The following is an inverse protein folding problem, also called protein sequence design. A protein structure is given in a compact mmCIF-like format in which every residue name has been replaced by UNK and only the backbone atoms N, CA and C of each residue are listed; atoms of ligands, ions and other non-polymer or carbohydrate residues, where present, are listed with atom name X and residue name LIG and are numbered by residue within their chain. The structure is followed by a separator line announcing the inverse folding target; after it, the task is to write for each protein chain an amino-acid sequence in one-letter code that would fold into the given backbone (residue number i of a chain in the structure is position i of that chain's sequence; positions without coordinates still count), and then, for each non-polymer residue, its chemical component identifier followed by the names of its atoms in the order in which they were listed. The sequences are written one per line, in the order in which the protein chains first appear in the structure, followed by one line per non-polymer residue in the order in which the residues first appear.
data_IF_821861529535
#
_entry.id   IF_821861529535
#
_cell.length_a   1.000
_cell.length_b   1.000
_cell.length_c   1.000
_cell.angle_alpha   90.00
_cell.angle_beta   90.00
_cell.angle_gamma   90.00
#
_symmetry.space_group_name_H-M   'P 1'
#
loop_
_entity.id
_entity.type
_entity.pdbx_description
1 polymer ?
#
# COMPACT_ATOMS: atom_id res chain seq x y z
N UNK A 1 19.56 13.03 -18.51
CA UNK A 1 17.99 13.79 -17.79
C UNK A 1 17.63 12.52 -16.43
N UNK A 2 17.73 13.09 -15.09
CA UNK A 2 17.25 12.17 -14.22
C UNK A 2 16.21 12.55 -14.03
N UNK A 3 15.45 11.30 -14.82
CA UNK A 3 13.67 10.83 -14.19
C UNK A 3 13.70 11.39 -13.05
N UNK A 4 13.14 12.07 -12.70
CA UNK A 4 12.91 12.24 -11.33
C UNK A 4 11.83 11.34 -11.02
N UNK A 5 12.18 9.92 -10.37
CA UNK A 5 11.27 9.21 -10.20
C UNK A 5 9.95 9.13 -9.47
N UNK A 6 8.99 9.43 -9.80
CA UNK A 6 7.69 10.00 -9.64
C UNK A 6 7.15 9.20 -8.57
N UNK A 7 7.36 8.49 -7.46
CA UNK A 7 7.12 7.42 -6.98
C UNK A 7 5.86 7.64 -6.29
N UNK A 8 4.77 7.35 -6.33
CA UNK A 8 3.46 7.45 -5.39
C UNK A 8 3.34 6.65 -3.89
N UNK A 9 3.38 6.54 -3.49
CA UNK A 9 2.90 5.52 -2.05
C UNK A 9 1.48 5.36 -2.05
N UNK A 10 1.15 4.07 -2.06
CA UNK A 10 0.06 4.06 -2.54
C UNK A 10 -0.91 3.19 -0.92
N UNK A 11 -1.37 4.16 -0.20
CA UNK A 11 -1.95 3.96 1.38
C UNK A 11 -3.54 3.37 0.75
N UNK A 12 -3.71 1.52 1.11
CA UNK A 12 -4.71 1.06 0.75
C UNK A 12 -5.25 0.71 2.35
N UNK A 13 -6.87 0.88 2.63
CA UNK A 13 -7.05 -0.25 3.70
C UNK A 13 -6.93 -1.30 4.09
N UNK A 14 -6.96 -1.54 5.04
CA UNK A 14 -6.58 -3.11 5.57
C UNK A 14 -7.10 -3.46 7.05
N UNK A 15 -7.05 -2.76 7.25
CA UNK A 15 -7.40 -3.02 8.91
C UNK A 15 -9.08 -2.69 9.17
N UNK A 16 -9.52 -1.69 8.16
CA UNK A 16 -11.13 -1.33 8.14
C UNK A 16 -11.95 -2.11 7.04
N UNK A 17 -11.25 -3.41 6.38
CA UNK A 17 -12.09 -3.84 5.83
C UNK A 17 -12.73 -5.25 6.50
N UNK A 18 -13.97 -4.60 6.96
CA UNK A 18 -15.23 -5.09 7.96
C UNK A 18 -15.64 -6.35 6.94
N UNK A 19 -15.36 -6.76 5.86
CA UNK A 19 -16.00 -7.55 5.07
C UNK A 19 -15.61 -8.93 5.32
N UNK A 20 -14.45 -8.88 5.72
CA UNK A 20 -13.50 -10.04 5.47
C UNK A 20 -14.14 -10.63 6.66
N UNK A 21 -14.39 -12.46 6.75
CA UNK A 21 -14.54 -13.60 7.51
C UNK A 21 -13.27 -13.40 8.41
N UNK A 22 -11.94 -13.73 7.48
CA UNK A 22 -10.77 -13.88 8.37
C UNK A 22 -9.58 -12.94 7.55
N UNK A 23 -8.43 -13.32 8.27
CA UNK A 23 -7.19 -12.84 8.12
C UNK A 23 -7.12 -12.88 6.64
N UNK A 24 -7.08 -13.85 5.96
CA UNK A 24 -6.62 -14.69 4.38
C UNK A 24 -8.34 -13.94 3.58
N UNK A 25 -8.93 -13.60 3.91
CA UNK A 25 -9.88 -12.71 2.71
C UNK A 25 -9.40 -11.47 3.02
N UNK A 26 -9.28 -11.32 4.07
CA UNK A 26 -8.95 -9.59 4.54
C UNK A 26 -7.36 -9.42 3.43
N UNK A 27 -6.51 -10.14 4.00
CA UNK A 27 -5.35 -10.22 3.19
C UNK A 27 -5.77 -10.05 1.35
N UNK A 28 -6.71 -10.74 0.94
CA UNK A 28 -6.60 -11.04 -0.33
C UNK A 28 -7.65 -9.59 -1.13
N UNK A 29 -8.65 -9.12 -0.10
CA UNK A 29 -9.42 -7.51 -0.51
C UNK A 29 -8.32 -6.37 -0.52
N UNK A 30 -8.07 -6.65 0.70
CA UNK A 30 -6.39 -5.53 0.87
C UNK A 30 -5.50 -5.82 -0.55
N UNK A 31 -5.24 -6.92 -0.95
CA UNK A 31 -4.15 -6.76 -1.95
C UNK A 31 -5.30 -6.15 -3.11
N UNK A 32 -6.41 -6.73 -3.42
CA UNK A 32 -7.25 -6.31 -4.92
C UNK A 32 -7.17 -4.80 -4.67
N UNK A 33 -8.23 -3.92 -3.97
CA UNK A 33 -8.03 -2.93 -3.28
C UNK A 33 -6.02 -2.01 -4.22
N UNK A 34 -5.14 -2.57 -3.06
CA UNK A 34 -3.81 -2.13 -3.74
C UNK A 34 -3.07 -1.87 -4.88
N UNK A 35 -3.85 -3.19 -5.52
CA UNK A 35 -3.68 -3.01 -7.05
C UNK A 35 -4.39 -2.37 -7.54
N UNK A 36 -5.83 -2.40 -7.42
CA UNK A 36 -6.48 -1.25 -8.22
C UNK A 36 -6.09 0.04 -8.11
N UNK A 37 -5.48 0.74 -7.16
CA UNK A 37 -5.13 1.80 -7.04
C UNK A 37 -3.84 2.42 -7.31
N UNK A 38 -2.90 1.48 -7.57
CA UNK A 38 -2.10 1.12 -8.29
C UNK A 38 -1.82 1.20 -9.88
N UNK A 39 -2.64 0.59 -9.98
CA UNK A 39 -3.28 0.76 -11.99
C UNK A 39 -3.73 2.42 -12.06
N UNK A 40 -4.21 3.11 -11.34
CA UNK A 40 -4.60 4.31 -12.05
C UNK A 40 -3.25 5.21 -11.27
N UNK A 41 -2.72 5.04 -10.40
CA UNK A 41 -1.30 6.05 -10.46
C UNK A 41 -0.38 5.43 -11.84
N UNK A 42 -0.16 4.26 -12.29
CA UNK A 42 0.49 3.64 -13.54
C UNK A 42 -0.27 4.27 -14.64
N UNK A 43 -1.54 4.34 -14.72
CA UNK A 43 -1.97 5.25 -15.78
C UNK A 43 -2.19 6.48 -15.80
N UNK A 44 -1.91 7.15 -14.63
CA UNK A 44 -1.59 8.78 -14.69
C UNK A 44 0.03 8.78 -14.90
N UNK A 45 1.10 7.84 -15.03
CA UNK A 45 2.03 7.94 -15.90
C UNK A 45 3.09 8.44 -14.07
N UNK A 46 2.89 7.66 -13.09
CA UNK A 46 3.29 7.43 -11.73
C UNK A 46 3.80 5.65 -11.52
N UNK A 47 4.85 6.06 -10.99
CA UNK A 47 5.23 4.39 -10.21
C UNK A 47 4.57 4.45 -8.41
N UNK A 48 4.07 3.41 -8.96
CA UNK A 48 3.25 3.33 -7.55
C UNK A 48 3.93 2.24 -6.64
N UNK A 49 4.12 2.29 -5.15
CA UNK A 49 4.46 1.33 -4.36
C UNK A 49 3.75 1.53 -2.99
N UNK A 50 3.21 0.21 -3.02
CA UNK A 50 2.36 -0.10 -2.21
C UNK A 50 2.36 -0.90 -0.69
N UNK A 51 2.21 -0.30 0.31
CA UNK A 51 3.01 -1.76 1.47
C UNK A 51 1.89 -2.14 1.56
N UNK A 52 0.95 -2.36 1.00
CA UNK A 52 0.41 -3.42 1.00
C UNK A 52 0.94 -4.77 0.24
N UNK A 53 0.97 -4.26 -0.60
CA UNK A 53 1.91 -5.16 -1.69
C UNK A 53 3.37 -5.95 -1.32
N UNK A 54 3.99 -5.21 -0.45
CA UNK A 54 5.19 -5.07 -0.63
C UNK A 54 5.09 -5.72 1.04
N UNK A 55 4.30 -5.66 1.75
CA UNK A 55 4.44 -6.42 3.01
C UNK A 55 3.50 -7.25 3.88
N UNK A 56 2.38 -7.25 3.06
CA UNK A 56 1.36 -8.50 4.24
C UNK A 56 1.21 -9.82 3.57
N UNK A 57 2.47 -10.53 2.67
CA UNK A 57 3.07 -11.57 3.83
C UNK A 57 4.36 -11.82 4.43
N UNK A 58 5.04 -10.62 4.57
CA UNK A 58 6.21 -10.40 5.12
C UNK A 58 6.09 -10.28 7.00
N UNK A 59 5.14 -9.40 7.28
CA UNK A 59 4.72 -9.20 8.65
C UNK A 59 3.72 -9.77 8.93
N UNK A 60 4.07 -10.29 10.48
CA UNK A 60 3.18 -11.02 11.30
C UNK A 60 2.06 -9.53 12.11
N UNK A 61 0.97 -9.86 12.34
CA UNK A 61 0.22 -8.89 13.46
C UNK A 61 0.89 -8.19 13.97
N UNK A 62 1.61 -9.43 14.95
CA UNK A 62 2.68 -8.99 16.31
C UNK A 62 3.69 -7.73 15.72
N UNK A 63 4.38 -7.39 14.86
CA UNK A 63 5.18 -6.77 14.54
C UNK A 63 5.18 -5.17 13.83
N UNK A 64 3.83 -4.48 14.88
CA UNK A 64 3.56 -3.61 14.26
C UNK A 64 4.53 -2.54 14.18
N UNK A 65 5.40 -2.28 15.19
CA UNK A 65 6.00 -1.30 15.28
C UNK A 65 7.01 -1.12 13.90
N UNK A 66 7.75 -2.65 13.31
CA UNK A 66 8.49 -3.03 12.29
C UNK A 66 7.94 -2.65 11.26
N UNK A 67 6.53 -2.88 10.97
CA UNK A 67 5.74 -2.20 10.08
C UNK A 67 5.77 -1.10 9.52
N UNK A 68 5.29 -0.30 10.93
CA UNK A 68 5.21 1.14 10.79
C UNK A 68 6.53 1.61 10.18
N UNK A 69 7.60 1.62 10.34
CA UNK A 69 9.17 1.84 10.46
C UNK A 69 8.91 1.90 9.47
N UNK A 70 8.94 0.50 8.50
CA UNK A 70 9.51 -0.06 7.48
C UNK A 70 8.02 1.11 6.06
N UNK A 71 7.01 0.91 6.48
CA UNK A 71 6.03 2.26 5.66
C UNK A 71 6.79 3.78 5.73
N UNK A 72 7.42 4.07 7.03
CA UNK A 72 7.51 5.33 7.04
C UNK A 72 8.80 5.69 6.10
N UNK A 73 9.42 4.82 6.26
CA UNK A 73 11.07 4.66 5.16
C UNK A 73 10.82 4.15 3.76
N UNK A 74 9.58 3.59 3.43
CA UNK A 74 9.32 3.46 2.01
C UNK A 74 8.41 4.91 1.45
N UNK A 75 7.59 5.62 2.18
CA UNK A 75 6.92 6.81 2.65
C UNK A 75 8.06 8.04 2.38
N UNK A 76 9.00 7.70 3.15
CA UNK A 76 10.19 8.90 2.81
C UNK A 76 10.78 9.18 1.44
N UNK A 77 11.25 7.46 0.50
CA UNK A 77 11.29 7.41 -0.57
C UNK A 77 10.30 7.94 -1.77
N UNK A 78 9.35 8.13 -1.26
CA UNK A 78 7.82 8.76 -2.41
C UNK A 78 7.83 10.21 -2.31
N UNK A 79 8.13 10.79 -3.38
CA UNK A 79 7.26 12.20 -4.06
C UNK A 79 5.78 12.58 -3.52
N UNK A 80 4.79 11.33 -3.86
CA UNK A 80 3.59 11.92 -3.58
C UNK A 80 2.76 10.70 -2.83
N UNK A 81 1.99 11.22 -2.38
CA UNK A 81 1.10 10.09 -1.38
C UNK A 81 -0.46 9.70 -1.82
N UNK A 82 -0.96 8.78 -2.29
CA UNK A 82 -2.19 9.19 -2.75
C UNK A 82 -2.78 7.74 -1.66
N UNK A 83 -3.85 8.64 -0.98
CA UNK A 83 -4.70 7.66 0.26
C UNK A 83 -6.04 7.44 0.27
N UNK A 84 -6.21 6.40 0.21
CA UNK A 84 -8.03 5.90 -0.34
C UNK A 84 -8.27 5.87 1.35
N UNK A 85 -9.19 6.35 1.88
CA UNK A 85 -9.59 6.63 3.16
C UNK A 85 -10.90 5.85 3.40
N UNK A 86 -11.58 5.66 2.30
CA UNK A 86 -13.61 4.87 2.15
C UNK A 86 -13.24 3.40 1.61
N UNK A 87 -14.17 2.61 1.70
CA UNK A 87 -14.64 1.37 1.27
C UNK A 87 -16.11 1.41 1.87
#
# INVERSE_FOLDING_TARGET
MKRTMRLVYVASPYASISVAKDENQRRQYAKKIAIRECQKVIGAGYEPISPVLAFCDVFDESDRERVMNACFELLSSCSYILCKKRL
#
